data_IF_336691420402
#
_entry.id   IF_336691420402
#
_cell.length_a   1.000
_cell.length_b   1.000
_cell.length_c   1.000
_cell.angle_alpha   90.00
_cell.angle_beta   90.00
_cell.angle_gamma   90.00
#
_symmetry.space_group_name_H-M   'P 1'
#
loop_
_entity.id
_entity.type
_entity.pdbx_description
1 polymer ?
#
# COMPACT_ATOMS: atom_id res chain seq x y z
N UNK A 1 37.71 -44.43 -16.01
CA UNK A 1 36.61 -43.81 -15.26
C UNK A 1 37.47 -42.71 -14.47
N UNK A 2 36.68 -41.51 -14.46
CA UNK A 2 36.82 -40.61 -13.62
C UNK A 2 37.95 -40.01 -13.15
N UNK A 3 39.02 -38.72 -13.73
CA UNK A 3 38.56 -37.56 -12.77
C UNK A 3 38.67 -36.22 -13.89
N UNK A 4 37.32 -36.34 -14.15
CA UNK A 4 36.56 -35.32 -15.40
C UNK A 4 35.47 -33.81 -14.44
N UNK A 5 36.34 -33.88 -13.15
CA UNK A 5 35.45 -32.83 -12.31
C UNK A 5 36.57 -31.85 -11.98
N UNK A 6 37.76 -31.35 -12.44
CA UNK A 6 38.32 -30.12 -12.29
C UNK A 6 38.13 -29.41 -13.64
N UNK A 7 37.12 -29.39 -14.42
CA UNK A 7 36.70 -28.62 -15.68
C UNK A 7 35.40 -27.53 -15.67
N UNK A 8 35.32 -28.21 -14.43
CA UNK A 8 33.48 -27.15 -14.29
C UNK A 8 34.01 -26.27 -13.05
N UNK A 9 34.83 -26.15 -12.51
CA UNK A 9 34.88 -24.93 -11.76
C UNK A 9 35.10 -23.55 -11.83
N UNK A 10 35.42 -23.18 -13.44
CA UNK A 10 35.85 -22.01 -13.63
C UNK A 10 35.07 -21.46 -14.76
N UNK A 11 33.53 -22.04 -15.67
CA UNK A 11 33.55 -22.31 -16.83
C UNK A 11 31.77 -21.60 -16.99
N UNK A 12 31.34 -21.37 -15.87
CA UNK A 12 29.85 -20.56 -15.81
C UNK A 12 30.07 -19.49 -14.90
N UNK A 13 29.48 -18.35 -15.27
CA UNK A 13 29.21 -17.10 -14.42
C UNK A 13 30.37 -15.86 -14.63
N UNK A 14 31.63 -16.56 -14.41
CA UNK A 14 32.17 -15.04 -14.67
C UNK A 14 31.72 -14.23 -16.24
N UNK A 15 30.29 -13.94 -15.58
CA UNK A 15 29.32 -12.92 -16.91
C UNK A 15 30.43 -11.84 -17.41
N UNK A 16 30.89 -11.58 -18.62
CA UNK A 16 31.51 -10.49 -19.05
C UNK A 16 30.51 -9.02 -18.46
N UNK A 17 31.11 -8.72 -17.89
CA UNK A 17 30.30 -7.37 -17.61
C UNK A 17 30.99 -6.29 -18.23
N UNK A 18 29.77 -5.81 -19.08
CA UNK A 18 30.21 -4.86 -20.25
C UNK A 18 30.30 -3.94 -19.53
N UNK A 19 31.15 -2.73 -19.77
CA UNK A 19 31.66 -1.45 -19.50
C UNK A 19 30.11 -0.41 -18.81
N UNK A 20 29.37 -1.11 -19.35
CA UNK A 20 28.24 -0.40 -19.05
C UNK A 20 27.22 -0.91 -18.06
N UNK A 21 27.44 -2.15 -18.16
CA UNK A 21 27.01 -3.11 -16.38
C UNK A 21 27.70 -3.00 -15.44
N UNK A 22 28.85 -2.63 -15.36
CA UNK A 22 29.95 -2.02 -14.67
C UNK A 22 29.70 -0.99 -14.12
N UNK A 23 29.42 0.58 -14.75
CA UNK A 23 28.99 1.83 -14.54
C UNK A 23 27.54 1.71 -14.09
N UNK A 24 26.65 0.82 -14.54
CA UNK A 24 24.93 0.68 -13.94
C UNK A 24 25.29 0.01 -12.29
N UNK A 25 26.21 -0.84 -12.01
CA UNK A 25 26.16 -1.54 -11.14
C UNK A 25 27.08 -0.48 -9.56
N UNK A 26 28.27 0.16 -10.57
CA UNK A 26 29.19 1.04 -9.82
C UNK A 26 27.46 1.87 -9.43
N UNK A 27 26.77 2.63 -10.20
CA UNK A 27 25.97 3.29 -9.81
C UNK A 27 24.71 3.18 -9.23
N UNK A 28 24.47 1.37 -9.42
CA UNK A 28 23.40 1.09 -7.72
C UNK A 28 24.37 0.63 -6.65
N UNK A 29 25.54 1.12 -6.48
CA UNK A 29 25.78 0.72 -5.04
C UNK A 29 25.92 2.67 -4.55
N UNK A 30 25.18 3.76 -5.65
CA UNK A 30 24.86 4.74 -4.83
C UNK A 30 23.18 4.78 -4.48
N UNK A 31 22.93 3.48 -3.48
CA UNK A 31 22.21 3.87 -2.32
C UNK A 31 22.68 4.49 -1.72
N UNK A 32 23.07 6.01 -1.69
CA UNK A 32 23.49 6.83 -0.27
C UNK A 32 23.45 6.02 0.69
N UNK A 33 23.90 5.64 1.32
CA UNK A 33 24.27 4.92 2.63
C UNK A 33 24.06 5.91 3.79
N UNK A 34 24.34 7.03 4.04
CA UNK A 34 23.95 8.05 4.66
C UNK A 34 22.80 8.28 4.55
N UNK A 35 22.11 8.61 3.21
CA UNK A 35 20.60 9.15 3.30
C UNK A 35 19.77 7.95 3.47
N UNK A 36 20.22 6.85 2.87
CA UNK A 36 19.79 5.32 3.78
C UNK A 36 19.52 5.74 5.16
N UNK A 37 20.76 5.51 6.07
CA UNK A 37 20.58 5.78 7.39
C UNK A 37 19.66 6.99 8.23
N UNK A 38 19.65 7.63 7.21
CA UNK A 38 18.85 9.17 7.92
C UNK A 38 17.37 8.75 8.02
N UNK A 39 17.15 8.09 6.73
CA UNK A 39 15.75 7.30 6.63
C UNK A 39 15.69 6.75 7.53
N UNK A 40 16.05 6.04 8.01
CA UNK A 40 15.96 4.24 8.64
C UNK A 40 16.59 5.20 10.46
N UNK A 41 16.60 6.11 10.50
CA UNK A 41 16.85 6.87 11.71
C UNK A 41 16.00 8.20 11.89
N UNK A 42 15.02 8.11 10.96
CA UNK A 42 13.17 9.00 10.99
C UNK A 42 12.73 8.09 12.10
N UNK A 43 12.67 8.66 12.71
CA UNK A 43 11.27 8.17 13.72
C UNK A 43 10.37 8.35 13.02
N UNK A 44 9.56 7.09 12.84
CA UNK A 44 8.14 7.13 12.35
C UNK A 44 7.00 7.89 13.23
N UNK A 45 6.55 8.48 12.27
CA UNK A 45 5.62 9.49 13.22
C UNK A 45 4.33 9.07 14.08
N UNK A 46 3.99 9.04 15.00
CA UNK A 46 3.39 8.74 16.09
C UNK A 46 1.19 8.29 15.49
N UNK A 47 0.84 7.25 15.14
CA UNK A 47 -0.18 6.97 14.35
C UNK A 47 -1.28 7.52 15.33
N UNK A 48 -2.33 8.53 15.06
CA UNK A 48 -3.32 9.47 15.50
C UNK A 48 -4.43 8.57 15.03
N UNK A 49 -5.49 8.03 15.65
CA UNK A 49 -6.54 7.80 15.53
C UNK A 49 -7.63 8.05 16.81
N UNK A 50 -9.11 8.89 16.49
CA UNK A 50 -9.95 8.98 17.09
C UNK A 50 -10.76 7.45 17.05
N UNK A 51 -10.23 6.84 18.17
CA UNK A 51 -11.94 5.50 18.33
C UNK A 51 -12.48 5.77 18.64
N UNK A 52 -13.00 6.87 19.47
CA UNK A 52 -14.40 6.77 19.67
C UNK A 52 -14.77 7.29 18.03
N UNK A 53 -14.74 8.36 17.73
CA UNK A 53 -15.43 9.21 16.40
C UNK A 53 -15.34 7.68 15.49
N UNK A 54 -14.23 6.94 15.22
CA UNK A 54 -13.76 5.77 14.23
C UNK A 54 -15.20 4.38 14.69
N UNK A 55 -15.61 3.99 15.84
CA UNK A 55 -16.40 3.20 16.57
C UNK A 55 -18.16 3.55 15.89
N UNK A 56 -18.27 5.05 16.32
CA UNK A 56 -19.40 6.00 15.88
C UNK A 56 -19.77 5.71 14.20
N UNK A 57 -18.68 6.14 13.70
CA UNK A 57 -18.57 5.71 12.00
C UNK A 57 -19.03 3.88 11.92
N UNK A 58 -18.45 3.21 11.92
CA UNK A 58 -18.58 2.05 12.13
C UNK A 58 -20.48 1.29 12.74
N UNK A 59 -20.70 1.85 13.47
CA UNK A 59 -22.06 1.60 14.15
C UNK A 59 -23.17 2.37 13.13
N UNK A 60 -23.30 3.57 12.82
CA UNK A 60 -23.46 4.53 11.36
C UNK A 60 -23.37 3.42 10.22
N UNK A 61 -22.30 2.86 9.64
CA UNK A 61 -22.52 2.02 8.33
C UNK A 61 -23.35 0.60 8.95
N UNK A 62 -23.03 -0.01 9.99
CA UNK A 62 -23.60 -1.23 10.24
C UNK A 62 -25.03 -1.04 10.08
N UNK A 63 -25.91 -0.22 10.78
CA UNK A 63 -26.96 0.01 10.91
C UNK A 63 -27.83 0.88 9.41
N UNK A 64 -26.93 1.35 8.77
CA UNK A 64 -27.14 2.06 7.59
C UNK A 64 -27.18 -0.04 6.59
N UNK A 65 -26.40 -0.13 6.33
CA UNK A 65 -25.93 -1.47 6.01
C UNK A 65 -26.98 -2.71 5.66
N UNK A 66 -28.05 -2.79 7.43
CA UNK A 66 -28.85 -3.75 7.33
C UNK A 66 -29.93 -4.55 5.76
N UNK A 67 -30.43 -3.64 5.29
CA UNK A 67 -31.33 -3.80 4.26
C UNK A 67 -30.92 -3.99 2.85
N UNK A 68 -29.05 -3.46 2.94
CA UNK A 68 -28.73 -3.63 1.58
C UNK A 68 -27.95 -4.48 1.04
N UNK A 69 -28.76 -5.18 -0.54
CA UNK A 69 -28.46 -5.91 -1.38
C UNK A 69 -26.88 -6.05 -1.07
N UNK A 70 -26.27 -7.58 -1.62
CA UNK A 70 -25.30 -7.28 -1.87
C UNK A 70 -24.64 -6.26 -2.80
N UNK A 71 -25.13 -6.26 -4.00
CA UNK A 71 -24.24 -5.66 -4.83
C UNK A 71 -24.16 -3.73 -3.99
N UNK A 72 -25.05 -3.21 -3.55
CA UNK A 72 -25.21 -2.61 -2.89
C UNK A 72 -23.84 -2.07 -1.43
N UNK A 73 -23.50 -3.50 -0.83
CA UNK A 73 -23.31 -3.95 0.09
C UNK A 73 -21.01 -3.85 -0.72
N UNK A 74 -21.44 -4.83 -1.87
CA UNK A 74 -19.91 -4.05 -2.80
C UNK A 74 -19.82 -2.86 -2.70
N UNK A 75 -20.48 -2.10 -3.77
CA UNK A 75 -20.17 -0.68 -3.53
C UNK A 75 -19.75 0.15 -2.41
N UNK A 76 -20.78 0.23 -1.15
CA UNK A 76 -20.48 0.49 -0.48
C UNK A 76 -18.72 -0.06 0.15
N UNK A 77 -18.51 -1.08 -0.16
CA UNK A 77 -17.24 -1.36 0.62
C UNK A 77 -16.03 -0.89 -0.79
N UNK A 78 -16.36 -1.07 -1.91
CA UNK A 78 -15.60 -0.36 -2.69
C UNK A 78 -15.11 1.26 -2.35
N UNK A 79 -16.36 1.96 -2.54
CA UNK A 79 -15.99 3.46 -2.00
C UNK A 79 -15.49 3.46 -0.52
N UNK A 80 -15.58 2.65 0.84
CA UNK A 80 -14.59 3.14 1.46
C UNK A 80 -13.14 2.60 1.44
N UNK A 81 -12.97 1.40 0.66
CA UNK A 81 -12.11 1.18 0.07
C UNK A 81 -11.15 2.23 -0.32
N UNK A 82 -11.72 3.02 -1.29
CA UNK A 82 -11.06 4.15 -1.86
C UNK A 82 -10.45 5.08 -1.31
N UNK A 83 -11.24 5.06 -0.60
CA UNK A 83 -11.38 6.71 0.74
C UNK A 83 -10.11 6.31 1.47
N UNK A 84 -10.13 4.70 2.29
CA UNK A 84 -8.87 4.53 3.04
C UNK A 84 -7.52 4.62 1.92
N UNK A 85 -7.62 4.25 0.68
CA UNK A 85 -6.24 3.96 0.15
C UNK A 85 -5.84 5.59 -0.29
N UNK A 86 -7.03 6.58 -0.55
CA UNK A 86 -6.44 7.83 -0.38
C UNK A 86 -5.56 8.26 0.99
N UNK A 87 -5.50 7.59 1.75
CA UNK A 87 -5.15 7.93 3.08
C UNK A 87 -4.33 7.65 3.96
N UNK A 88 -4.26 6.43 3.19
CA UNK A 88 -2.79 5.20 3.36
C UNK A 88 -1.85 5.98 3.92
N UNK A 89 -1.14 7.15 3.81
CA UNK A 89 0.06 7.99 3.72
C UNK A 89 0.01 8.75 5.19
N UNK A 90 -1.41 9.22 5.37
CA UNK A 90 -1.72 9.86 6.60
C UNK A 90 -1.39 9.28 8.27
N UNK A 91 -0.42 9.68 9.20
CA UNK A 91 -0.89 9.48 10.01
C UNK A 91 -1.69 9.99 11.21
N UNK A 92 -2.26 11.19 10.83
CA UNK A 92 -3.39 11.27 11.26
C UNK A 92 -4.27 11.21 10.54
N UNK A 93 -5.56 10.15 11.24
CA UNK A 93 -6.94 9.48 10.84
C UNK A 93 -7.85 10.30 10.71
N UNK A 94 -7.36 11.78 11.21
CA UNK A 94 -8.85 12.52 11.81
C UNK A 94 -9.53 12.86 10.15
N UNK A 95 -8.86 13.05 9.31
CA UNK A 95 -9.43 13.42 7.62
C UNK A 95 -10.05 11.95 6.85
N UNK A 96 -9.13 11.11 7.24
CA UNK A 96 -9.82 9.86 6.48
C UNK A 96 -11.49 9.64 7.46
N UNK A 97 -11.48 9.58 8.45
CA UNK A 97 -13.01 9.79 9.72
C UNK A 97 -13.56 10.60 8.81
N UNK A 98 -13.24 11.84 8.52
CA UNK A 98 -14.04 13.31 8.12
C UNK A 98 -14.68 12.89 6.64
N UNK A 99 -13.83 12.08 6.07
CA UNK A 99 -13.64 11.78 4.74
C UNK A 99 -15.35 10.54 4.21
N UNK A 100 -14.74 9.38 4.99
CA UNK A 100 -15.91 8.40 5.00
C UNK A 100 -17.29 8.89 5.31
N UNK A 101 -17.14 9.72 6.37
CA UNK A 101 -18.03 10.11 6.67
C UNK A 101 -19.33 10.57 6.09
N UNK A 102 -18.40 11.27 5.53
CA UNK A 102 -19.12 12.08 3.93
C UNK A 102 -19.45 11.41 2.80
N UNK A 103 -18.61 10.08 2.83
CA UNK A 103 -18.80 9.14 1.68
C UNK A 103 -20.24 8.35 2.21
N UNK A 104 -20.44 7.93 3.18
CA UNK A 104 -21.62 7.10 3.71
C UNK A 104 -22.61 8.09 3.66
N UNK A 105 -22.51 9.42 4.03
CA UNK A 105 -23.83 10.02 4.19
C UNK A 105 -24.62 10.08 2.74
N UNK A 106 -23.18 11.02 1.57
CA UNK A 106 -23.78 10.95 0.29
C UNK A 106 -23.84 9.36 -0.12
N UNK A 107 -23.54 8.46 -0.16
CA UNK A 107 -23.66 7.14 -0.76
C UNK A 107 -25.61 6.73 -0.82
N UNK A 108 -26.09 6.69 -1.31
CA UNK A 108 -26.91 6.37 -2.11
C UNK A 108 -27.18 5.31 -2.85
N UNK A 109 -28.29 3.86 -2.43
CA UNK A 109 -27.66 2.63 -2.58
C UNK A 109 -28.29 2.22 -4.61
N UNK A 110 -29.56 3.96 -4.38
CA UNK A 110 -30.64 3.63 -5.35
C UNK A 110 -29.87 4.14 -7.16
N UNK A 111 -28.83 4.93 -6.81
CA UNK A 111 -28.59 5.95 -7.75
C UNK A 111 -28.02 5.34 -8.96
N UNK A 112 -27.55 4.05 -9.10
CA UNK A 112 -26.49 3.63 -10.05
C UNK A 112 -27.66 1.95 -10.88
N UNK A 113 -28.90 2.40 -10.95
CA UNK A 113 -29.79 1.10 -11.47
C UNK A 113 -29.86 1.89 -12.81
N UNK A 114 -28.67 2.04 -13.94
CA UNK A 114 -28.54 1.84 -14.96
C UNK A 114 -29.13 3.21 -15.98
N UNK A 115 -28.12 4.19 -16.11
CA UNK A 115 -28.04 5.23 -17.44
C UNK A 115 -27.99 3.88 -18.84
#
# INVERSE_FOLDING_TARGET
>A
IEHSLDKYANDICMLRMTRARRSQVEQQHLINVEKAMEILSEQTPPLIVDQGKLNKLLNVVVDKSGDYTILELEKLYALLSQCIYRHRGDYDKSKLIEAMTREIAAFNPSEFIIS
#
